data_IF_536586883345
#
_entry.id   IF_536586883345
#
_cell.length_a   1.000
_cell.length_b   1.000
_cell.length_c   1.000
_cell.angle_alpha   90.00
_cell.angle_beta   90.00
_cell.angle_gamma   90.00
#
_symmetry.space_group_name_H-M   'P 1'
#
loop_
_entity.id
_entity.type
_entity.pdbx_description
1 polymer ?
#
# COMPACT_ATOMS: atom_id res chain seq x y z
N UNK A 1 -26.72 36.67 -83.69
CA UNK A 1 -25.82 36.92 -84.50
C UNK A 1 -24.95 36.00 -84.42
N UNK A 2 -25.50 35.17 -85.73
CA UNK A 2 -24.58 34.06 -86.56
C UNK A 2 -24.16 34.34 -88.19
N UNK A 3 -23.22 35.54 -88.25
CA UNK A 3 -22.90 35.40 -89.35
C UNK A 3 -21.61 34.87 -89.74
N UNK A 4 -21.68 33.56 -90.76
CA UNK A 4 -19.98 33.21 -90.74
C UNK A 4 -18.45 33.87 -90.78
N UNK A 5 -18.49 35.30 -90.81
CA UNK A 5 -18.05 36.32 -91.30
C UNK A 5 -16.94 37.11 -89.57
N UNK A 6 -18.23 36.86 -88.77
CA UNK A 6 -17.46 37.45 -87.71
C UNK A 6 -16.49 36.58 -86.76
N UNK A 7 -15.99 35.25 -87.28
CA UNK A 7 -15.56 34.32 -86.33
C UNK A 7 -13.97 34.65 -86.84
N UNK A 8 -14.23 35.48 -88.32
CA UNK A 8 -12.46 36.05 -88.91
C UNK A 8 -12.53 37.43 -88.61
N UNK A 9 -13.49 38.12 -88.45
CA UNK A 9 -12.95 39.66 -87.87
C UNK A 9 -13.43 39.62 -86.78
N UNK A 10 -12.33 40.18 -85.73
CA UNK A 10 -12.69 40.56 -84.55
C UNK A 10 -13.29 41.60 -84.29
N UNK A 11 -14.26 41.74 -83.19
CA UNK A 11 -14.79 42.93 -82.71
C UNK A 11 -13.82 43.37 -82.01
N UNK A 12 -13.59 45.16 -82.60
CA UNK A 12 -12.88 46.25 -82.10
C UNK A 12 -12.88 47.43 -81.35
N UNK A 13 -12.26 47.71 -80.62
CA UNK A 13 -13.27 48.88 -79.96
C UNK A 13 -12.67 49.95 -80.94
N UNK A 14 -13.52 50.98 -81.57
CA UNK A 14 -13.55 51.61 -82.56
C UNK A 14 -14.49 53.21 -82.58
N UNK A 15 -13.84 54.20 -82.73
CA UNK A 15 -14.19 55.51 -82.57
C UNK A 15 -15.76 55.92 -84.08
N UNK A 16 -16.65 56.14 -83.11
CA UNK A 16 -17.55 56.11 -84.13
C UNK A 16 -17.99 57.07 -85.04
N UNK A 17 -16.60 57.66 -86.00
CA UNK A 17 -16.83 58.37 -86.64
C UNK A 17 -18.01 58.44 -88.04
N UNK A 18 -18.05 57.39 -88.66
CA UNK A 18 -19.34 57.07 -89.44
C UNK A 18 -20.98 57.16 -89.01
N UNK A 19 -21.22 57.33 -87.67
CA UNK A 19 -22.41 57.24 -86.73
C UNK A 19 -22.76 56.15 -87.65
N UNK A 20 -22.51 54.99 -87.34
CA UNK A 20 -23.08 53.97 -87.61
C UNK A 20 -24.20 53.62 -86.71
N UNK A 21 -24.97 52.86 -86.85
CA UNK A 21 -26.45 52.62 -85.97
C UNK A 21 -26.34 50.89 -85.24
N UNK A 22 -26.20 51.15 -83.58
CA UNK A 22 -25.95 49.95 -82.98
C UNK A 22 -27.03 48.89 -83.48
N UNK A 23 -26.31 47.45 -83.83
CA UNK A 23 -27.57 46.69 -84.75
C UNK A 23 -28.44 46.04 -83.57
N UNK A 24 -27.97 45.94 -82.11
CA UNK A 24 -28.53 45.87 -81.31
C UNK A 24 -30.15 46.72 -80.49
N UNK A 25 -29.86 47.58 -80.46
CA UNK A 25 -30.70 48.98 -80.01
C UNK A 25 -30.82 49.70 -81.40
N UNK A 26 -30.77 49.72 -82.52
CA UNK A 26 -30.82 50.50 -83.96
C UNK A 26 -30.93 52.14 -83.17
N UNK A 27 -30.53 52.39 -82.69
CA UNK A 27 -30.33 53.95 -82.25
C UNK A 27 -28.95 54.42 -82.97
N UNK A 28 -28.57 55.17 -83.21
CA UNK A 28 -27.60 56.23 -83.25
C UNK A 28 -26.85 57.14 -82.08
N UNK A 29 -25.79 56.63 -81.77
CA UNK A 29 -25.46 57.30 -81.02
C UNK A 29 -24.54 58.21 -81.71
N UNK A 30 -24.40 59.77 -81.30
CA UNK A 30 -22.98 60.59 -81.34
C UNK A 30 -21.71 60.26 -81.46
N UNK A 31 -20.99 61.12 -81.11
CA UNK A 31 -19.49 60.63 -81.11
C UNK A 31 -18.81 60.08 -80.10
N UNK A 32 -18.07 58.69 -80.38
CA UNK A 32 -18.16 57.81 -79.07
C UNK A 32 -17.35 56.30 -79.55
N UNK A 33 -17.32 55.76 -78.79
CA UNK A 33 -16.32 54.57 -79.07
C UNK A 33 -17.35 53.30 -79.14
N UNK A 34 -17.60 52.46 -79.80
CA UNK A 34 -18.56 51.00 -79.92
C UNK A 34 -17.07 49.66 -80.22
N UNK A 35 -17.81 48.94 -80.19
CA UNK A 35 -17.72 47.56 -80.50
C UNK A 35 -18.02 47.34 -81.93
N UNK A 36 -16.88 47.66 -82.91
CA UNK A 36 -17.23 47.55 -84.29
C UNK A 36 -16.65 47.01 -84.91
N UNK A 37 -17.11 46.24 -86.31
CA UNK A 37 -16.08 45.37 -87.19
C UNK A 37 -16.35 46.42 -88.60
N UNK A 38 -15.39 46.97 -88.82
CA UNK A 38 -15.13 47.41 -90.20
C UNK A 38 -15.74 46.95 -91.71
N UNK A 39 -15.11 45.30 -91.55
CA UNK A 39 -15.75 44.68 -92.79
C UNK A 39 -16.84 43.89 -92.78
N UNK A 40 -17.85 44.10 -91.42
CA UNK A 40 -19.00 43.63 -91.82
C UNK A 40 -19.94 44.33 -91.49
N UNK A 41 -19.62 45.99 -91.47
CA UNK A 41 -20.28 46.92 -91.11
C UNK A 41 -21.24 47.34 -89.73
N UNK A 42 -20.34 46.20 -89.17
CA UNK A 42 -21.38 45.97 -87.56
C UNK A 42 -20.94 47.23 -86.38
N UNK A 43 -21.89 47.60 -86.40
CA UNK A 43 -21.82 48.83 -85.00
C UNK A 43 -22.23 47.88 -83.84
N UNK A 44 -22.04 47.80 -82.42
CA UNK A 44 -22.45 47.77 -81.32
C UNK A 44 -22.18 48.73 -80.33
N UNK A 45 -23.08 49.33 -79.65
CA UNK A 45 -22.78 49.89 -78.57
C UNK A 45 -22.38 49.37 -77.16
N UNK A 46 -21.74 49.83 -76.75
CA UNK A 46 -20.80 49.24 -75.44
C UNK A 46 -21.49 49.08 -74.21
N UNK A 47 -22.62 49.87 -74.08
CA UNK A 47 -24.05 49.43 -73.27
C UNK A 47 -24.71 48.74 -73.56
N UNK A 48 -25.03 48.38 -75.17
CA UNK A 48 -25.60 47.45 -75.64
C UNK A 48 -25.22 46.03 -75.54
N UNK A 49 -23.52 45.42 -75.31
CA UNK A 49 -22.98 44.14 -75.16
C UNK A 49 -22.98 44.09 -73.53
N UNK A 50 -24.05 44.45 -72.51
CA UNK A 50 -24.32 44.39 -70.88
C UNK A 50 -24.28 43.24 -70.95
N UNK A 51 -24.22 42.69 -70.13
CA UNK A 51 -24.56 41.23 -69.81
C UNK A 51 -26.14 40.63 -69.53
N UNK A 52 -25.94 39.52 -70.03
CA UNK A 52 -27.49 39.14 -70.18
C UNK A 52 -28.16 38.93 -68.61
N UNK A 53 -29.06 40.06 -68.08
CA UNK A 53 -29.72 39.53 -66.61
C UNK A 53 -29.60 38.42 -66.21
N UNK A 54 -29.54 37.33 -66.50
CA UNK A 54 -29.36 36.01 -66.45
C UNK A 54 -27.52 35.84 -65.92
N UNK A 55 -26.94 35.95 -66.00
CA UNK A 55 -25.11 36.00 -66.06
C UNK A 55 -25.22 36.43 -64.63
N UNK A 56 -25.52 37.98 -64.59
CA UNK A 56 -25.73 38.51 -63.08
C UNK A 56 -26.78 38.25 -61.77
N UNK A 57 -28.01 37.67 -62.38
CA UNK A 57 -28.90 36.74 -61.72
C UNK A 57 -28.02 35.61 -60.67
N UNK A 58 -27.11 34.73 -61.56
CA UNK A 58 -26.48 33.48 -61.19
C UNK A 58 -25.32 33.99 -60.36
N UNK A 59 -24.19 35.00 -60.96
CA UNK A 59 -23.63 35.27 -59.83
C UNK A 59 -24.16 36.36 -58.86
N UNK A 60 -24.70 36.40 -58.39
CA UNK A 60 -25.77 36.60 -57.26
C UNK A 60 -26.18 35.77 -56.41
N UNK A 61 -27.03 34.34 -56.98
CA UNK A 61 -27.01 33.35 -56.69
C UNK A 61 -25.82 32.35 -56.12
N UNK A 62 -24.73 32.74 -56.64
CA UNK A 62 -23.33 32.39 -56.10
C UNK A 62 -22.95 32.59 -55.17
N UNK A 63 -23.39 34.24 -55.26
CA UNK A 63 -22.00 34.97 -53.93
C UNK A 63 -23.02 34.95 -52.77
N UNK A 64 -24.46 34.64 -52.64
CA UNK A 64 -24.87 34.45 -51.50
C UNK A 64 -24.80 33.01 -50.74
N UNK A 65 -24.68 32.17 -51.73
CA UNK A 65 -24.48 30.85 -51.15
C UNK A 65 -23.21 30.63 -50.74
N UNK A 66 -22.29 31.23 -51.44
CA UNK A 66 -20.44 31.73 -50.92
C UNK A 66 -20.61 32.08 -49.34
N UNK A 67 -21.63 33.52 -49.62
CA UNK A 67 -21.70 34.21 -47.99
C UNK A 67 -22.51 33.66 -46.71
N UNK A 68 -23.45 32.60 -47.41
CA UNK A 68 -23.71 31.89 -46.75
C UNK A 68 -22.95 30.43 -45.88
N UNK A 69 -22.29 29.56 -46.88
CA UNK A 69 -20.99 29.40 -46.28
C UNK A 69 -19.98 29.86 -45.20
N UNK A 70 -19.64 31.07 -45.76
CA UNK A 70 -18.81 31.65 -45.11
C UNK A 70 -19.04 31.90 -43.30
N UNK A 71 -20.59 32.68 -43.39
CA UNK A 71 -21.30 32.58 -42.38
C UNK A 71 -21.27 31.68 -41.29
N UNK A 72 -21.90 30.31 -42.00
CA UNK A 72 -21.93 28.75 -41.02
C UNK A 72 -20.75 28.40 -40.57
N UNK A 73 -19.52 28.44 -41.15
CA UNK A 73 -18.25 28.18 -41.19
C UNK A 73 -17.67 29.37 -39.73
N UNK A 74 -18.08 30.38 -39.74
CA UNK A 74 -18.17 31.29 -38.81
C UNK A 74 -18.51 31.13 -37.71
N UNK A 75 -19.53 30.51 -37.35
CA UNK A 75 -20.67 30.30 -36.34
C UNK A 75 -19.73 29.05 -35.93
N UNK A 76 -19.66 28.13 -37.01
CA UNK A 76 -18.63 26.37 -35.95
C UNK A 76 -17.40 26.86 -35.67
N UNK A 77 -16.85 27.64 -36.64
CA UNK A 77 -15.30 28.32 -36.02
C UNK A 77 -15.41 28.91 -34.17
N UNK A 78 -16.73 29.62 -34.48
CA UNK A 78 -17.18 30.94 -33.03
C UNK A 78 -17.47 29.15 -32.06
N UNK A 79 -17.93 28.47 -32.24
CA UNK A 79 -18.52 27.41 -31.21
C UNK A 79 -17.18 26.44 -30.98
N UNK A 80 -16.60 25.69 -31.75
CA UNK A 80 -15.12 25.39 -31.50
C UNK A 80 -14.18 26.11 -30.72
N UNK A 81 -14.03 27.56 -30.65
CA UNK A 81 -13.22 28.40 -29.86
C UNK A 81 -13.92 27.99 -28.44
N UNK A 82 -15.00 27.95 -28.21
CA UNK A 82 -16.02 28.03 -26.79
C UNK A 82 -15.63 26.57 -26.63
N UNK A 83 -16.04 25.68 -26.94
CA UNK A 83 -15.47 24.22 -26.33
C UNK A 83 -14.04 24.11 -26.13
N UNK A 84 -12.85 24.64 -27.14
CA UNK A 84 -11.86 24.73 -26.83
C UNK A 84 -10.68 25.17 -25.83
N UNK A 85 -11.46 26.47 -25.05
CA UNK A 85 -11.68 27.47 -23.65
C UNK A 85 -12.08 26.39 -22.58
N UNK A 86 -13.17 25.99 -23.12
CA UNK A 86 -13.88 25.13 -21.60
C UNK A 86 -12.92 23.86 -21.75
N UNK A 87 -12.27 23.08 -23.05
CA UNK A 87 -11.53 22.09 -22.31
C UNK A 87 -10.29 22.55 -21.79
N UNK A 88 -9.78 23.75 -22.17
CA UNK A 88 -8.44 24.23 -21.56
C UNK A 88 -8.65 24.72 -19.82
N UNK A 89 -9.48 25.30 -19.79
CA UNK A 89 -10.43 25.46 -18.05
C UNK A 89 -10.15 24.21 -17.53
N UNK A 90 -10.76 23.03 -18.29
CA UNK A 90 -10.88 21.40 -17.34
C UNK A 90 -9.35 21.04 -17.22
N UNK A 91 -8.83 21.31 -18.48
CA UNK A 91 -7.13 20.78 -18.59
C UNK A 91 -6.16 21.67 -17.07
N UNK A 92 -6.80 22.85 -16.79
CA UNK A 92 -6.13 23.51 -15.91
C UNK A 92 -6.39 23.01 -14.62
N UNK A 93 -7.47 22.66 -14.87
CA UNK A 93 -7.57 22.24 -13.26
C UNK A 93 -7.68 20.95 -12.55
N UNK A 94 -6.99 20.18 -13.88
CA UNK A 94 -6.95 18.03 -13.48
C UNK A 94 -5.34 18.76 -13.33
N UNK A 95 -4.40 19.11 -14.24
CA UNK A 95 -3.30 20.02 -13.40
C UNK A 95 -2.91 20.25 -12.05
N UNK A 96 -3.47 21.12 -11.68
CA UNK A 96 -3.75 21.53 -10.33
C UNK A 96 -3.83 20.35 -9.70
N UNK A 97 -4.77 19.57 -9.88
CA UNK A 97 -5.51 18.48 -8.90
C UNK A 97 -4.28 17.32 -8.65
N UNK A 98 -3.38 17.22 -9.98
CA UNK A 98 -2.38 16.44 -9.93
C UNK A 98 -1.06 16.54 -9.04
N UNK A 99 -0.91 17.87 -9.51
CA UNK A 99 0.20 18.76 -8.56
C UNK A 99 0.31 18.50 -7.10
N UNK A 100 -1.35 18.62 -6.49
CA UNK A 100 -1.56 18.59 -5.18
C UNK A 100 -1.29 16.79 -4.77
N UNK A 101 -2.22 16.40 -5.48
CA UNK A 101 -1.87 14.41 -5.24
C UNK A 101 -0.28 14.31 -5.29
N UNK A 102 0.00 14.72 -6.14
CA UNK A 102 2.39 14.37 -6.03
C UNK A 102 2.46 14.94 -4.88
N UNK A 103 2.10 15.78 -4.06
CA UNK A 103 2.87 16.90 -3.31
C UNK A 103 2.52 15.63 -1.86
N UNK A 104 0.96 14.87 -2.12
CA UNK A 104 0.16 14.51 -0.98
C UNK A 104 1.21 12.78 -1.25
N UNK A 105 1.88 12.61 -1.92
CA UNK A 105 2.37 11.11 -2.65
C UNK A 105 3.17 11.61 -1.95
N UNK A 106 4.24 12.66 -2.11
CA UNK A 106 5.50 12.67 -1.71
C UNK A 106 5.93 13.06 -0.32
N UNK A 107 4.81 13.63 0.29
CA UNK A 107 4.53 13.48 1.81
C UNK A 107 4.45 12.30 2.55
N UNK A 108 3.72 11.39 2.15
CA UNK A 108 3.09 9.89 2.41
C UNK A 108 4.58 9.11 2.46
N UNK A 109 5.16 9.41 1.25
CA UNK A 109 6.29 8.87 1.00
C UNK A 109 7.20 8.96 1.80
N UNK A 110 7.77 10.00 2.51
CA UNK A 110 8.63 10.47 3.63
C UNK A 110 7.99 9.81 5.03
N UNK A 111 6.48 9.87 5.25
CA UNK A 111 6.25 9.18 6.37
C UNK A 111 6.50 7.68 6.67
N UNK A 112 6.21 7.34 5.17
CA UNK A 112 6.27 5.84 5.54
C UNK A 112 7.88 5.62 5.93
N UNK A 113 8.62 5.68 5.11
CA UNK A 113 10.17 6.16 5.51
C UNK A 113 10.40 6.12 6.70
N UNK A 114 10.14 6.77 7.36
CA UNK A 114 10.30 7.15 8.91
C UNK A 114 10.20 6.21 9.86
N UNK A 115 8.59 6.04 9.42
CA UNK A 115 7.75 4.71 9.91
C UNK A 115 8.59 3.24 10.04
N UNK A 116 9.17 3.30 8.90
CA UNK A 116 10.21 1.59 8.36
C UNK A 116 11.22 1.98 8.89
N UNK A 117 11.94 3.04 9.03
CA UNK A 117 12.90 3.33 10.23
C UNK A 117 12.89 2.80 11.70
N UNK A 118 11.72 3.54 11.87
CA UNK A 118 11.53 3.44 13.47
C UNK A 118 11.04 2.19 13.43
N UNK A 119 10.48 1.17 12.90
CA UNK A 119 10.34 -0.73 12.91
C UNK A 119 11.43 -0.84 12.69
N UNK A 120 12.59 -0.57 12.21
CA UNK A 120 13.59 -1.34 12.27
C UNK A 120 14.80 -1.32 13.43
N UNK A 121 14.69 -0.06 14.03
CA UNK A 121 15.14 0.56 15.15
C UNK A 121 14.45 -0.75 16.63
N UNK A 122 13.38 -0.52 16.51
CA UNK A 122 12.61 -1.45 17.25
C UNK A 122 12.83 -2.74 17.46
N UNK A 123 12.82 -3.37 16.09
CA UNK A 123 13.17 -4.24 15.65
C UNK A 123 14.15 -4.94 16.62
N UNK A 124 15.47 -4.14 16.14
CA UNK A 124 16.71 -3.96 16.68
C UNK A 124 17.06 -4.24 18.38
N UNK A 125 16.45 -3.55 19.07
CA UNK A 125 16.06 -3.68 20.46
C UNK A 125 15.55 -4.64 21.42
N UNK A 126 14.15 -5.44 20.10
CA UNK A 126 13.76 -6.20 20.45
C UNK A 126 14.41 -7.80 20.61
N UNK A 127 15.53 -8.00 19.61
CA UNK A 127 16.23 -8.63 19.63
C UNK A 127 17.59 -9.34 20.45
N UNK A 128 18.09 -7.42 20.73
CA UNK A 128 18.43 -7.02 22.18
C UNK A 128 18.36 -7.75 23.67
N UNK A 129 16.87 -7.24 23.77
CA UNK A 129 16.40 -7.41 24.75
C UNK A 129 15.95 -9.29 24.60
N UNK A 130 15.56 -10.07 23.77
CA UNK A 130 15.20 -11.69 23.86
C UNK A 130 16.94 -11.98 24.31
N UNK A 131 17.87 -11.51 23.41
CA UNK A 131 19.50 -12.26 23.70
C UNK A 131 20.00 -11.70 25.37
N UNK A 132 19.13 -10.61 25.67
CA UNK A 132 19.62 -10.63 27.09
C UNK A 132 19.07 -11.99 28.26
N UNK A 133 17.71 -12.34 27.84
CA UNK A 133 16.84 -12.95 28.31
C UNK A 133 16.88 -14.48 28.42
N UNK A 134 17.82 -14.69 27.10
CA UNK A 134 18.01 -16.12 26.73
C UNK A 134 19.45 -16.22 27.67
N UNK A 135 19.93 -15.31 28.01
CA UNK A 135 21.74 -15.06 28.90
C UNK A 135 21.24 -15.68 30.36
N UNK A 136 20.73 -14.39 30.43
CA UNK A 136 19.60 -14.45 31.93
C UNK A 136 19.42 -16.02 32.09
N UNK A 137 18.05 -16.41 30.93
CA UNK A 137 17.82 -18.03 31.32
C UNK A 137 18.98 -19.28 31.60
N UNK A 138 19.66 -18.69 31.10
CA UNK A 138 20.69 -20.29 30.89
C UNK A 138 21.46 -19.92 32.48
N UNK A 139 21.79 -18.61 32.76
CA UNK A 139 22.39 -18.39 34.00
C UNK A 139 21.31 -18.98 35.16
N UNK A 140 20.12 -18.66 35.10
CA UNK A 140 18.96 -19.50 36.57
C UNK A 140 19.41 -20.55 36.22
N UNK A 141 19.00 -21.56 35.08
CA UNK A 141 19.48 -22.59 34.67
C UNK A 141 20.83 -23.28 35.68
N UNK A 142 21.77 -22.48 35.46
CA UNK A 142 23.17 -23.31 35.99
C UNK A 142 23.03 -23.34 36.83
N UNK A 143 22.72 -22.21 37.79
CA UNK A 143 22.75 -21.81 39.34
C UNK A 143 21.35 -22.82 40.05
N UNK A 144 20.63 -22.70 39.28
CA UNK A 144 19.50 -23.47 39.97
C UNK A 144 20.02 -25.57 39.93
N UNK A 145 21.26 -25.80 39.15
CA UNK A 145 21.36 -26.90 39.15
C UNK A 145 22.75 -27.08 39.99
N UNK A 146 23.26 -26.42 40.10
CA UNK A 146 24.42 -25.63 41.53
C UNK A 146 24.04 -26.60 42.38
N UNK A 147 22.61 -25.39 42.36
CA UNK A 147 22.11 -25.15 44.48
C UNK A 147 22.08 -26.94 44.69
N UNK A 148 21.21 -27.44 43.39
CA UNK A 148 20.71 -28.89 43.69
C UNK A 148 21.81 -29.54 43.74
N UNK A 149 22.52 -30.09 43.17
CA UNK A 149 24.12 -31.02 43.37
C UNK A 149 24.39 -30.48 44.71
N UNK A 150 24.44 -29.56 45.45
CA UNK A 150 25.17 -29.25 46.83
C UNK A 150 24.10 -29.36 47.82
N UNK A 151 22.64 -29.24 47.47
CA UNK A 151 21.69 -29.81 48.91
C UNK A 151 21.69 -31.56 48.70
N UNK A 152 22.04 -31.72 47.54
CA UNK A 152 21.50 -33.49 47.14
C UNK A 152 23.00 -34.20 48.11
N UNK A 153 24.26 -33.66 48.25
CA UNK A 153 25.46 -33.60 48.86
C UNK A 153 25.29 -34.00 50.15
N UNK A 154 25.04 -32.24 50.37
CA UNK A 154 24.48 -32.58 51.94
C UNK A 154 23.89 -33.31 52.68
N UNK A 155 22.55 -33.56 52.08
CA UNK A 155 21.43 -34.59 52.29
C UNK A 155 22.21 -35.66 52.35
N UNK A 156 22.74 -36.57 51.30
CA UNK A 156 23.47 -37.69 51.61
C UNK A 156 24.15 -37.55 52.94
N UNK A 157 25.56 -36.52 53.51
CA UNK A 157 26.13 -36.70 54.33
C UNK A 157 25.77 -36.68 55.24
N UNK A 158 24.17 -35.84 55.38
CA UNK A 158 23.13 -36.08 56.42
C UNK A 158 22.67 -37.14 57.25
N UNK A 159 22.51 -38.28 55.78
CA UNK A 159 21.75 -39.34 55.70
C UNK A 159 22.58 -40.29 57.31
N UNK A 160 23.86 -40.13 55.84
CA UNK A 160 25.03 -41.43 56.70
C UNK A 160 25.65 -41.11 58.41
N UNK A 161 25.15 -39.86 58.57
CA UNK A 161 25.79 -39.25 59.87
C UNK A 161 24.51 -39.90 60.80
N UNK A 162 23.21 -39.31 60.36
CA UNK A 162 21.97 -40.03 60.95
C UNK A 162 22.28 -41.60 61.19
N UNK A 163 22.19 -42.42 59.98
CA UNK A 163 22.65 -43.62 60.09
C UNK A 163 23.64 -43.98 61.16
N UNK A 164 25.05 -44.14 61.69
CA UNK A 164 25.75 -43.48 62.34
C UNK A 164 25.47 -43.52 63.66
N UNK A 165 24.40 -42.32 64.03
CA UNK A 165 23.63 -42.50 65.53
C UNK A 165 22.86 -43.29 65.44
N UNK A 166 21.67 -43.96 64.81
CA UNK A 166 21.34 -44.70 64.85
C UNK A 166 22.01 -46.20 65.11
N UNK A 167 23.01 -46.60 64.65
CA UNK A 167 23.82 -47.95 64.74
C UNK A 167 24.25 -47.57 66.53
N UNK A 168 24.81 -46.46 66.57
CA UNK A 168 25.66 -46.10 68.23
C UNK A 168 24.38 -46.18 69.34
N UNK A 169 22.99 -45.80 68.78
CA UNK A 169 22.06 -45.55 69.79
C UNK A 169 21.68 -47.28 69.86
N UNK A 170 21.52 -47.91 69.18
CA UNK A 170 21.21 -49.81 68.79
C UNK A 170 22.40 -50.30 69.92
N UNK A 171 23.52 -50.28 69.38
CA UNK A 171 24.71 -50.61 70.50
C UNK A 171 24.27 -50.39 71.47
N UNK A 172 24.16 -48.95 72.15
CA UNK A 172 24.24 -48.88 73.36
C UNK A 172 22.95 -49.54 74.44
N UNK A 173 22.02 -49.57 73.47
CA UNK A 173 20.97 -49.97 73.89
C UNK A 173 20.87 -51.82 74.20
N UNK A 174 21.73 -52.33 73.61
CA UNK A 174 21.75 -53.76 73.63
C UNK A 174 22.54 -54.13 74.37
N UNK A 175 23.75 -53.01 74.79
CA UNK A 175 24.84 -53.50 75.83
C UNK A 175 23.99 -53.14 77.10
N UNK A 176 22.87 -52.12 77.52
CA UNK A 176 22.24 -51.69 78.61
C UNK A 176 21.06 -53.18 78.59
N UNK A 177 20.57 -53.81 77.85
CA UNK A 177 19.43 -55.31 77.59
C UNK A 177 20.28 -56.24 77.84
N UNK A 178 21.60 -56.31 77.97
CA UNK A 178 22.69 -57.98 78.56
C UNK A 178 22.79 -57.09 80.18
N UNK A 179 23.27 -55.80 80.37
CA UNK A 179 23.08 -55.52 82.14
C UNK A 179 22.12 -55.95 82.64
N UNK A 180 20.85 -55.69 82.42
CA UNK A 180 19.36 -55.58 82.43
C UNK A 180 19.14 -57.54 82.86
N UNK A 181 19.96 -58.17 81.39
CA UNK A 181 19.70 -60.22 81.50
C UNK A 181 19.84 -60.10 83.05
N UNK A 182 21.91 -59.76 82.99
CA UNK A 182 22.63 -60.36 83.35
C UNK A 182 21.98 -60.09 85.45
N UNK A 183 21.94 -58.82 85.74
CA UNK A 183 21.01 -58.29 87.17
C UNK A 183 20.24 -59.28 86.91
N UNK A 184 18.72 -59.54 86.23
CA UNK A 184 17.72 -60.24 86.69
C UNK A 184 18.29 -61.73 86.65
N UNK A 185 18.84 -62.35 86.07
CA UNK A 185 19.51 -63.62 86.74
C UNK A 185 20.18 -63.80 87.62
N UNK A 186 20.80 -62.91 87.85
CA UNK A 186 21.76 -62.44 89.30
C UNK A 186 20.12 -62.64 90.62
N UNK A 187 19.26 -61.85 90.42
CA UNK A 187 18.81 -61.69 91.28
C UNK A 187 17.71 -62.75 91.22
N UNK A 188 17.26 -63.29 90.46
CA UNK A 188 16.67 -65.10 90.44
C UNK A 188 17.38 -66.07 91.41
N UNK A 189 18.77 -66.41 90.92
CA UNK A 189 19.33 -66.76 91.94
C UNK A 189 19.38 -66.65 93.45
N UNK A 190 20.01 -65.46 93.65
CA UNK A 190 19.78 -64.83 95.53
C UNK A 190 17.94 -64.98 95.56
N UNK A 191 16.97 -65.26 94.99
CA UNK A 191 15.62 -65.06 95.09
C UNK A 191 15.48 -66.32 95.25
N UNK A 192 16.19 -67.49 94.33
CA UNK A 192 15.95 -68.97 94.92
C UNK A 192 16.65 -69.30 96.08
N UNK A 193 17.65 -68.79 96.52
CA UNK A 193 18.44 -69.27 97.21
C UNK A 193 17.85 -68.74 98.74
N UNK A 194 16.70 -67.64 98.66
CA UNK A 194 16.34 -67.30 99.69
C UNK A 194 15.01 -68.22 100.51
N UNK A 195 14.64 -68.59 98.98
CA UNK A 195 13.37 -69.67 99.19
C UNK A 195 13.65 -70.81 99.86
N UNK A 196 14.92 -71.01 99.41
CA UNK A 196 15.80 -72.67 99.84
C UNK A 196 15.46 -72.26 101.26
N UNK A 197 16.85 -71.14 101.76
CA UNK A 197 17.26 -71.52 103.22
C UNK A 197 16.05 -70.85 104.07
N UNK A 198 15.04 -69.92 103.74
CA UNK A 198 13.50 -70.13 104.34
C UNK A 198 12.96 -71.70 104.45
N UNK A 199 12.86 -72.23 103.43
CA UNK A 199 12.25 -73.74 104.06
C UNK A 199 13.18 -74.65 104.61
N UNK A 200 14.22 -74.00 105.04
CA UNK A 200 14.84 -75.15 105.27
C UNK A 200 14.72 -74.65 106.63
N UNK A 201 14.52 -73.51 107.11
CA UNK A 201 14.28 -73.10 108.24
C UNK A 201 12.95 -72.99 108.90
N UNK A 202 11.94 -73.27 107.86
CA UNK A 202 10.89 -74.26 108.36
C UNK A 202 10.82 -75.35 108.62
N UNK A 203 11.09 -76.37 107.23
CA UNK A 203 11.70 -77.48 107.99
C UNK A 203 12.42 -77.96 109.32
N UNK A 204 13.42 -77.27 109.78
CA UNK A 204 14.55 -77.40 110.96
C UNK A 204 13.08 -76.70 111.97
N UNK A 205 12.48 -75.84 111.63
CA UNK A 205 11.18 -75.65 112.84
C UNK A 205 10.76 -76.74 113.13
N UNK A 206 10.24 -77.35 112.29
CA UNK A 206 9.08 -78.33 112.60
C UNK A 206 9.80 -79.79 113.05
N UNK A 207 10.51 -79.75 112.52
CA UNK A 207 11.83 -80.75 113.33
C UNK A 207 11.97 -80.91 115.01
N UNK A 208 12.20 -79.52 115.30
CA UNK A 208 12.28 -79.43 116.80
C UNK A 208 11.12 -78.97 117.43
N UNK A 209 9.70 -79.43 116.62
CA UNK A 209 8.57 -79.55 117.29
C UNK A 209 8.07 -80.99 117.16
N UNK A 210 8.82 -81.85 116.66
CA UNK A 210 8.01 -83.17 116.38
C UNK A 210 8.98 -83.76 117.25
N UNK A 211 9.67 -83.32 118.51
CA UNK A 211 10.41 -84.00 119.58
C UNK A 211 10.17 -83.64 120.79
#
# INVERSE_FOLDING_TARGET
MDHSCHRKHPLVLQFNSERRACKICQVTQGRGYLYGCSPCELAIHIDCVSPLPVIESLLAVQETNLQGQINQLKTELNEKGIQIEALNKNLDKMKLKYDMLMKDKDCVTATVNNLVAEVRSRDLQIRQMEDHLQQLSKEHMQLTKNLEDELKLKIKDLEKEVDKQRSMILDVSEEKREVIRQLTFSLDHYRSGYKEFQTFLKHKRHAVIAL
#
